data_IF_942523953855
#
_entry.id   IF_942523953855
#
_cell.length_a   1.000
_cell.length_b   1.000
_cell.length_c   1.000
_cell.angle_alpha   90.00
_cell.angle_beta   90.00
_cell.angle_gamma   90.00
#
_symmetry.space_group_name_H-M   'P 1'
#
loop_
_entity.id
_entity.type
_entity.pdbx_description
1 polymer ?
#
# COMPACT_ATOMS: atom_id res chain seq x y z
N UNK A 1 15.75 4.97 -10.94
CA UNK A 1 14.44 4.55 -12.26
C UNK A 1 13.21 5.23 -10.89
N UNK A 2 12.93 6.45 -11.18
CA UNK A 2 12.11 7.17 -10.26
C UNK A 2 10.73 6.95 -10.35
N UNK A 3 10.45 6.24 -9.77
CA UNK A 3 8.91 5.79 -9.17
C UNK A 3 8.37 7.14 -9.17
N UNK A 4 7.75 7.70 -10.16
CA UNK A 4 6.66 8.86 -10.48
C UNK A 4 5.81 9.03 -9.03
N UNK A 5 6.47 9.92 -7.80
CA UNK A 5 5.35 10.06 -6.56
C UNK A 5 4.25 10.56 -7.22
N UNK A 6 3.31 9.68 -7.61
CA UNK A 6 1.80 9.92 -8.07
C UNK A 6 1.25 11.31 -7.23
N UNK A 7 1.00 12.36 -7.72
CA UNK A 7 0.74 13.77 -7.42
C UNK A 7 -0.63 13.04 -6.28
N UNK A 8 -0.32 13.14 -4.96
CA UNK A 8 -1.28 13.09 -4.02
C UNK A 8 -2.32 13.76 -3.80
N UNK A 9 -2.32 14.36 -4.95
CA UNK A 9 -3.62 15.16 -5.02
C UNK A 9 -4.33 14.78 -6.14
N UNK A 10 -3.80 14.01 -7.28
CA UNK A 10 -4.24 13.19 -8.18
C UNK A 10 -5.23 12.23 -7.89
N UNK A 11 -6.44 12.31 -8.08
CA UNK A 11 -7.38 11.42 -7.68
C UNK A 11 -7.24 10.09 -8.93
N UNK A 12 -6.66 8.85 -8.42
CA UNK A 12 -6.90 7.84 -9.66
C UNK A 12 -8.49 7.85 -10.22
N UNK A 13 -8.45 7.76 -11.50
CA UNK A 13 -9.13 6.77 -12.44
C UNK A 13 -10.35 5.85 -11.80
N UNK A 14 -11.37 5.04 -12.52
CA UNK A 14 -11.51 3.99 -12.24
C UNK A 14 -11.03 2.97 -13.01
N UNK A 15 -10.70 3.32 -14.13
CA UNK A 15 -9.94 2.08 -15.43
C UNK A 15 -8.42 2.19 -14.40
N UNK A 16 -7.95 3.03 -14.14
CA UNK A 16 -6.80 2.77 -13.20
C UNK A 16 -6.75 1.56 -12.13
N UNK A 17 -7.78 2.04 -11.08
CA UNK A 17 -8.33 1.07 -10.25
C UNK A 17 -8.48 -0.41 -10.78
N UNK A 18 -9.27 -0.63 -11.80
CA UNK A 18 -9.16 -2.06 -12.39
C UNK A 18 -8.55 -2.37 -13.07
N UNK A 19 -7.41 -1.79 -13.71
CA UNK A 19 -5.88 -2.16 -14.17
C UNK A 19 -5.36 -2.55 -13.11
N UNK A 20 -4.87 -2.38 -11.91
CA UNK A 20 -4.57 -2.34 -10.84
C UNK A 20 -4.89 -3.68 -10.23
N UNK A 21 -6.28 -3.53 -10.22
CA UNK A 21 -6.98 -4.54 -9.34
C UNK A 21 -6.45 -5.95 -10.13
N UNK A 22 -6.40 -6.04 -11.45
CA UNK A 22 -6.15 -7.49 -12.02
C UNK A 22 -4.60 -7.56 -12.07
N UNK A 23 -4.16 -6.55 -11.96
CA UNK A 23 -2.22 -7.22 -11.55
C UNK A 23 -2.41 -7.71 -10.89
N UNK A 24 -2.80 -6.83 -9.55
CA UNK A 24 -2.68 -7.47 -8.27
C UNK A 24 -2.88 -9.10 -8.19
N UNK A 25 -4.35 -9.07 -8.87
CA UNK A 25 -4.80 -10.72 -9.23
C UNK A 25 -3.74 -11.55 -9.48
N UNK A 26 -3.71 -11.18 -10.94
CA UNK A 26 -2.19 -11.86 -11.65
C UNK A 26 -0.88 -12.11 -10.83
N UNK A 27 -0.67 -11.09 -10.23
CA UNK A 27 0.61 -11.20 -9.33
C UNK A 27 0.34 -10.39 -7.78
N UNK A 28 -0.03 -11.03 -6.53
CA UNK A 28 -0.20 -10.54 -5.49
C UNK A 28 1.26 -9.65 -4.71
N UNK A 29 2.90 -10.91 -5.30
CA UNK A 29 4.11 -10.09 -5.43
C UNK A 29 4.22 -9.21 -5.51
N UNK A 30 3.97 -8.68 -6.78
CA UNK A 30 4.20 -7.63 -7.88
C UNK A 30 3.60 -5.86 -7.07
N UNK A 31 4.50 -5.14 -7.74
CA UNK A 31 4.31 -3.59 -6.68
C UNK A 31 2.87 -3.19 -7.00
N UNK A 32 2.25 -3.78 -7.73
CA UNK A 32 1.18 -3.20 -8.13
C UNK A 32 0.11 -3.34 -7.06
N UNK A 33 0.52 -3.72 -5.65
CA UNK A 33 -0.47 -3.85 -4.58
C UNK A 33 -0.49 -2.95 -3.79
N UNK A 34 1.38 -2.29 -3.71
CA UNK A 34 1.20 -0.72 -3.28
C UNK A 34 0.73 -0.07 -3.47
N UNK A 35 0.52 0.55 -5.29
CA UNK A 35 -0.10 1.10 -6.17
C UNK A 35 -1.60 1.05 -6.30
N UNK A 36 -1.89 0.08 -5.83
CA UNK A 36 -3.46 0.12 -5.64
C UNK A 36 -3.99 0.45 -4.26
N UNK A 37 -3.23 0.23 -3.02
CA UNK A 37 -3.40 0.77 -1.72
C UNK A 37 -3.14 2.29 -2.03
N UNK A 38 -2.20 2.96 -2.04
CA UNK A 38 -2.07 4.51 -2.35
C UNK A 38 -3.27 4.78 -3.37
N UNK A 39 -4.25 4.28 -4.38
CA UNK A 39 -5.02 4.53 -4.64
C UNK A 39 -6.27 4.51 -4.08
N UNK A 40 -6.43 3.28 -3.34
CA UNK A 40 -7.78 3.43 -2.16
C UNK A 40 -7.46 4.68 -0.95
N UNK A 41 -6.27 4.87 -0.51
CA UNK A 41 -5.87 5.98 0.41
C UNK A 41 -6.49 7.48 -0.33
N UNK A 42 -5.77 7.32 -1.23
CA UNK A 42 -6.28 8.83 -2.25
C UNK A 42 -7.62 8.92 -2.19
N UNK A 43 -8.51 7.90 -2.34
CA UNK A 43 -10.22 7.94 -2.40
C UNK A 43 -10.65 7.83 -0.80
N UNK A 44 -9.72 7.81 0.23
CA UNK A 44 -10.56 8.09 1.46
C UNK A 44 -11.16 6.67 1.53
N UNK A 45 -10.38 5.39 1.45
CA UNK A 45 -10.67 4.16 1.32
C UNK A 45 -9.67 2.90 2.06
N UNK A 46 -9.68 3.82 3.40
CA UNK A 46 -8.02 2.75 3.95
C UNK A 46 -8.40 1.39 4.66
N UNK A 47 -9.64 1.12 4.52
CA UNK A 47 -9.89 -0.16 4.79
C UNK A 47 -8.87 -1.29 3.81
N UNK A 48 -9.81 -0.88 2.68
CA UNK A 48 -9.37 -1.26 1.01
C UNK A 48 -7.68 -1.33 1.21
N UNK A 49 -7.25 -0.43 1.05
CA UNK A 49 -6.00 -0.30 0.93
C UNK A 49 -5.20 -1.38 2.40
N UNK A 50 -5.62 -1.40 3.66
CA UNK A 50 -5.35 -2.54 4.45
C UNK A 50 -5.30 -3.77 3.88
N UNK A 51 -6.37 -3.87 3.24
CA UNK A 51 -7.28 -5.84 2.27
C UNK A 51 -5.82 -6.04 1.82
N UNK A 52 -5.73 -5.14 0.63
CA UNK A 52 -5.16 -5.56 -0.53
C UNK A 52 -3.39 -5.25 -0.18
N UNK A 53 -2.74 -4.37 0.97
CA UNK A 53 -1.60 -4.57 1.14
C UNK A 53 -1.08 -5.88 2.20
N UNK A 54 -2.15 -6.33 2.68
CA UNK A 54 -1.73 -7.16 3.94
C UNK A 54 -1.92 -8.38 2.62
N UNK A 55 -2.62 -9.07 1.64
CA UNK A 55 -2.28 -9.98 0.70
C UNK A 55 -1.08 -9.88 0.01
N UNK A 56 -0.92 -8.44 -0.54
CA UNK A 56 0.14 -8.13 -1.05
C UNK A 56 1.56 -8.89 -0.02
N UNK A 57 1.81 -8.34 1.09
CA UNK A 57 2.44 -8.42 2.40
C UNK A 57 2.78 -9.86 2.66
N UNK A 58 2.00 -10.50 2.29
CA UNK A 58 1.36 -11.87 2.42
C UNK A 58 2.65 -12.85 1.47
N UNK A 59 2.29 -11.98 0.32
CA UNK A 59 3.21 -12.75 -1.12
C UNK A 59 4.30 -12.61 -0.97
N UNK A 60 5.20 -10.70 -0.37
CA UNK A 60 6.16 -10.02 -0.62
C UNK A 60 6.80 -9.66 0.99
N UNK A 61 6.69 -10.82 2.34
CA UNK A 61 7.34 -10.36 3.10
C UNK A 61 8.35 -8.80 3.42
N UNK A 62 8.71 -8.98 2.16
CA UNK A 62 10.44 -8.22 2.48
C UNK A 62 9.85 -7.24 1.74
N UNK A 63 8.82 -6.48 1.26
CA UNK A 63 8.63 -5.20 0.82
C UNK A 63 8.30 -4.21 1.83
N UNK A 64 9.34 -3.04 2.06
CA UNK A 64 9.65 -1.99 3.04
C UNK A 64 8.62 -0.80 2.32
N UNK A 65 8.31 -0.73 1.25
CA UNK A 65 7.89 -0.07 0.91
C UNK A 65 5.97 -0.33 0.49
N UNK A 66 5.65 -1.55 1.09
CA UNK A 66 4.34 -2.23 0.84
C UNK A 66 3.78 -1.82 2.40
N UNK A 67 4.95 -2.13 3.97
CA UNK A 67 4.89 -1.40 5.17
C UNK A 67 5.02 -0.49 5.65
N UNK A 68 4.98 0.31 4.49
CA UNK A 68 5.00 2.04 4.69
C UNK A 68 3.75 2.02 4.20
N UNK A 69 3.29 1.61 3.64
CA UNK A 69 1.80 1.68 3.10
C UNK A 69 0.52 1.52 3.60
N UNK A 70 1.23 -0.26 4.46
CA UNK A 70 0.04 -0.41 5.46
C UNK A 70 0.29 0.55 6.64
N UNK A 71 1.27 1.19 7.11
CA UNK A 71 1.13 1.92 7.96
C UNK A 71 0.42 3.42 7.91
N UNK A 72 0.46 3.67 6.67
CA UNK A 72 -0.41 4.73 6.26
C UNK A 72 -1.64 4.41 6.85
N UNK A 73 -1.80 3.31 5.95
CA UNK A 73 -3.74 3.31 5.94
C UNK A 73 -4.18 2.97 7.38
N UNK A 74 -3.13 2.06 8.61
CA UNK A 74 -3.56 2.36 9.71
C UNK A 74 -3.75 3.50 10.67
N UNK A 75 -3.26 4.28 10.27
CA UNK A 75 -2.98 5.90 10.54
C UNK A 75 -4.23 6.83 9.69
N UNK A 76 -4.48 6.47 8.58
CA UNK A 76 -5.62 6.95 8.05
C UNK A 76 -7.36 6.34 8.81
N UNK A 77 -7.07 4.97 9.55
CA UNK A 77 -8.37 4.63 10.41
C UNK A 77 -7.72 5.22 12.09
N UNK A 78 -6.65 5.93 12.11
CA UNK A 78 -6.18 6.41 13.71
C UNK A 78 -5.75 5.18 14.46
N UNK A 79 -5.32 3.89 13.88
CA UNK A 79 -4.85 2.85 14.56
C UNK A 79 -3.35 3.46 14.83
N UNK A 80 -3.08 4.05 15.39
CA UNK A 80 -1.29 4.65 15.65
C UNK A 80 -0.49 3.36 16.34
N UNK A 81 -1.13 2.41 16.80
CA UNK A 81 -0.32 0.87 17.71
C UNK A 81 0.52 0.13 16.31
N UNK A 82 -0.84 0.17 15.79
CA UNK A 82 -0.69 -0.49 14.40
C UNK A 82 0.41 0.24 13.29
N UNK A 83 0.04 1.20 13.04
CA UNK A 83 0.95 2.03 12.59
C UNK A 83 2.34 2.09 12.32
N UNK A 84 2.67 2.23 13.84
CA UNK A 84 3.93 2.48 14.70
C UNK A 84 4.75 0.94 14.62
N UNK A 85 3.81 -0.24 14.68
CA UNK A 85 4.39 -1.57 14.32
C UNK A 85 4.63 -1.75 12.74
N UNK A 86 4.22 -1.29 12.25
CA UNK A 86 4.36 -1.45 10.68
C UNK A 86 5.97 -1.14 10.50
N UNK A 87 5.80 0.19 10.70
CA UNK A 87 7.03 1.82 10.61
C UNK A 87 8.35 0.59 11.75
N UNK A 88 7.95 0.63 12.59
CA UNK A 88 9.35 -0.48 13.33
C UNK A 88 9.39 -1.63 12.50
N UNK A 89 9.25 -2.37 11.67
CA UNK A 89 9.72 -3.31 11.21
C UNK A 89 10.56 -2.69 9.75
N UNK A 90 10.63 -1.75 9.24
CA UNK A 90 10.60 -1.30 8.01
C UNK A 90 12.61 -0.39 8.80
N UNK A 91 12.54 0.19 9.57
CA UNK A 91 13.41 0.94 10.30
C UNK A 91 14.60 -0.34 11.09
N UNK A 92 13.96 -1.75 11.63
CA UNK A 92 14.57 -2.93 12.08
C UNK A 92 15.56 -3.75 10.85
N UNK A 93 15.26 -3.39 10.06
CA UNK A 93 16.28 -3.95 8.58
C UNK A 93 17.21 -3.86 7.92
N UNK A 94 17.22 -2.50 8.69
CA UNK A 94 19.06 -1.46 8.12
C UNK A 94 20.04 -1.41 9.13
N UNK A 95 19.76 -1.95 10.46
CA UNK A 95 20.63 -2.14 11.46
C UNK A 95 21.61 -3.08 11.54
#
# INVERSE_FOLDING_TARGET
MDRLMVDPDRRPTAQEIEELIDLVRRDPASPAFIDLGEAYLALGRPRDALQVGTVGLGAAPDSLEGRVMLARAHAAMHQWKEAQGELLRVVKVDR
#
